data_IF_184468713263
#
_entry.id   IF_184468713263
#
_cell.length_a   1.000
_cell.length_b   1.000
_cell.length_c   1.000
_cell.angle_alpha   90.00
_cell.angle_beta   90.00
_cell.angle_gamma   90.00
#
_symmetry.space_group_name_H-M   'P 1'
#
loop_
_entity.id
_entity.type
_entity.pdbx_description
1 polymer ?
#
# COMPACT_ATOMS: atom_id res chain seq x y z
N UNK A 1 18.21 -17.88 8.46
CA UNK A 1 17.02 -18.25 8.47
C UNK A 1 16.48 -19.44 8.31
N UNK A 2 16.58 -20.33 8.99
CA UNK A 2 15.66 -21.66 8.43
C UNK A 2 14.56 -21.07 8.46
N UNK A 3 13.55 -21.27 7.16
CA UNK A 3 12.57 -21.43 7.37
C UNK A 3 11.45 -22.49 8.50
N UNK A 4 10.17 -22.34 9.23
CA UNK A 4 9.82 -23.43 9.25
C UNK A 4 8.39 -22.97 8.61
N UNK A 5 8.07 -24.39 8.30
CA UNK A 5 6.58 -24.61 7.51
C UNK A 5 5.72 -23.44 7.82
N UNK A 6 5.53 -23.24 9.18
CA UNK A 6 4.64 -22.32 9.15
C UNK A 6 4.74 -20.88 8.71
N UNK A 7 5.84 -20.24 8.89
CA UNK A 7 6.62 -19.34 7.96
C UNK A 7 6.40 -19.38 6.85
N UNK A 8 6.74 -20.05 6.07
CA UNK A 8 6.65 -20.66 4.35
C UNK A 8 4.78 -20.79 4.45
N UNK A 9 4.11 -21.28 4.74
CA UNK A 9 2.27 -21.25 5.11
C UNK A 9 2.37 -19.49 5.12
N UNK A 10 2.58 -18.55 6.11
CA UNK A 10 2.04 -17.52 6.30
C UNK A 10 2.74 -16.89 5.16
N UNK A 11 4.07 -16.77 4.40
CA UNK A 11 4.36 -16.36 3.65
C UNK A 11 3.20 -16.58 2.04
N UNK A 12 2.80 -17.68 1.79
CA UNK A 12 1.83 -18.11 0.56
C UNK A 12 0.08 -17.44 0.48
N UNK A 13 0.21 -17.50 2.28
CA UNK A 13 -1.19 -16.85 2.38
C UNK A 13 -1.16 -15.28 2.22
N UNK A 14 0.28 -14.54 2.53
CA UNK A 14 0.59 -13.37 1.98
C UNK A 14 0.28 -13.13 0.69
N UNK A 15 0.92 -13.86 -0.16
CA UNK A 15 1.05 -13.89 -1.25
C UNK A 15 -0.24 -13.79 -2.18
N UNK A 16 -0.94 -15.01 -1.80
CA UNK A 16 -2.34 -15.19 -2.18
C UNK A 16 -3.31 -14.08 -1.93
N UNK A 17 -3.46 -13.34 -0.63
CA UNK A 17 -4.49 -12.30 0.09
C UNK A 17 -4.20 -11.22 -1.02
N UNK A 18 -2.97 -10.88 -1.13
CA UNK A 18 -2.49 -9.87 -2.11
C UNK A 18 -3.11 -10.08 -3.81
N UNK A 19 -2.84 -11.35 -3.98
CA UNK A 19 -2.98 -11.44 -5.36
C UNK A 19 -4.57 -11.24 -5.15
N UNK A 20 -5.22 -11.80 -4.12
CA UNK A 20 -6.54 -11.66 -4.05
C UNK A 20 -7.15 -10.21 -5.03
N UNK A 21 -6.59 -9.41 -3.90
CA UNK A 21 -6.80 -7.85 -3.25
C UNK A 21 -6.22 -7.11 -4.67
N UNK A 22 -5.39 -7.26 -5.00
CA UNK A 22 -4.73 -6.03 -5.95
C UNK A 22 -5.78 -6.32 -7.17
N UNK A 23 -5.64 -7.75 -7.90
CA UNK A 23 -6.57 -8.08 -8.75
C UNK A 23 -8.21 -7.38 -9.30
N UNK A 24 -8.48 -7.26 -7.58
CA UNK A 24 -9.96 -6.72 -7.81
C UNK A 24 -9.49 -5.21 -8.06
N UNK A 25 -8.22 -4.79 -7.17
CA UNK A 25 -8.31 -2.80 -7.16
C UNK A 25 -7.56 -2.41 -7.98
N UNK A 26 -7.10 -3.16 -8.81
CA UNK A 26 -6.00 -2.87 -10.22
C UNK A 26 -5.76 -3.87 -10.86
N UNK A 27 -6.68 -3.32 -12.67
CA UNK A 27 -7.44 -2.21 -13.28
C UNK A 27 -8.80 -2.19 -12.79
N UNK A 28 -9.03 -3.56 -12.48
CA UNK A 28 -10.70 -3.82 -12.61
C UNK A 28 -11.66 -2.87 -12.00
N UNK A 29 -11.66 -2.43 -10.90
CA UNK A 29 -12.41 -1.96 -9.63
C UNK A 29 -12.46 -0.35 -10.80
N UNK A 30 -11.61 0.26 -11.04
CA UNK A 30 -11.63 1.75 -11.52
C UNK A 30 -12.89 1.81 -12.75
N UNK A 31 -12.26 0.96 -13.58
CA UNK A 31 -12.82 0.46 -14.83
C UNK A 31 -14.37 -0.12 -14.82
N UNK A 32 -14.63 -0.73 -13.77
CA UNK A 32 -16.09 -1.25 -13.09
C UNK A 32 -16.85 -0.23 -13.13
N UNK A 33 -16.21 0.66 -12.11
CA UNK A 33 -16.97 1.75 -11.28
C UNK A 33 -17.53 3.29 -12.45
N UNK A 34 -16.73 2.94 -13.57
CA UNK A 34 -16.61 3.91 -14.84
C UNK A 34 -17.57 3.37 -15.57
N UNK A 35 -17.67 1.62 -15.66
CA UNK A 35 -18.49 1.06 -16.19
C UNK A 35 -20.45 1.06 -15.79
N UNK A 36 -20.38 1.29 -14.91
CA UNK A 36 -21.12 1.65 -13.90
C UNK A 36 -21.89 3.50 -14.28
N UNK A 37 -21.35 4.02 -14.57
CA UNK A 37 -21.62 5.70 -15.35
C UNK A 37 -21.14 6.44 -13.92
N UNK A 38 -19.63 6.17 -13.11
CA UNK A 38 -19.20 6.74 -12.12
C UNK A 38 -18.63 7.95 -12.87
N UNK A 39 -18.76 9.29 -12.61
CA UNK A 39 -17.78 10.64 -13.07
C UNK A 39 -16.30 10.44 -12.23
N UNK A 40 -15.28 10.74 -12.49
CA UNK A 40 -14.15 11.09 -12.06
C UNK A 40 -14.29 10.99 -10.53
N UNK A 41 -14.99 11.53 -9.91
CA UNK A 41 -15.27 11.86 -8.55
C UNK A 41 -15.23 10.37 -7.48
N UNK A 42 -16.56 10.21 -8.27
CA UNK A 42 -17.06 9.00 -7.53
C UNK A 42 -16.13 7.59 -8.00
N UNK A 43 -14.98 7.98 -9.00
CA UNK A 43 -14.58 6.55 -9.19
C UNK A 43 -13.07 6.99 -8.07
N UNK A 44 -12.85 8.39 -8.10
CA UNK A 44 -11.73 8.51 -6.88
C UNK A 44 -12.68 7.44 -5.56
N UNK A 45 -13.27 8.31 -4.72
CA UNK A 45 -14.47 8.07 -3.77
C UNK A 45 -14.53 6.58 -3.61
N UNK A 46 -14.70 5.67 -4.31
CA UNK A 46 -14.79 3.86 -4.58
C UNK A 46 -13.37 3.24 -4.25
N UNK A 47 -12.24 3.77 -4.82
CA UNK A 47 -10.76 3.38 -4.77
C UNK A 47 -10.17 3.83 -3.11
N UNK A 48 -10.75 4.84 -3.05
CA UNK A 48 -10.10 5.29 -1.81
C UNK A 48 -11.25 4.42 -0.59
N UNK A 49 -12.64 3.77 -0.74
CA UNK A 49 -13.31 3.68 0.62
C UNK A 49 -12.26 2.22 1.56
N UNK A 50 -11.73 1.53 1.08
CA UNK A 50 -10.80 0.33 1.08
C UNK A 50 -9.68 1.38 2.24
N UNK A 51 -9.17 1.80 1.46
CA UNK A 51 -7.62 2.45 2.50
C UNK A 51 -8.82 3.28 3.46
N UNK A 52 -9.61 3.63 3.35
CA UNK A 52 -10.17 4.75 4.94
C UNK A 52 -10.70 3.89 5.59
N UNK A 53 -11.30 2.63 5.49
CA UNK A 53 -11.50 1.42 6.21
C UNK A 53 -10.46 1.06 7.32
N UNK A 54 -8.95 1.02 6.30
CA UNK A 54 -7.90 0.87 7.21
C UNK A 54 -7.35 1.66 7.80
N UNK A 55 -7.37 3.40 7.46
CA UNK A 55 -6.79 4.14 8.35
C UNK A 55 -7.32 4.15 9.51
N UNK A 56 -8.64 3.93 9.93
CA UNK A 56 -9.42 3.74 11.04
C UNK A 56 -9.36 2.28 12.20
N UNK A 57 -9.42 1.06 11.48
CA UNK A 57 -9.68 -0.53 12.06
C UNK A 57 -8.17 -0.88 12.00
N UNK A 58 -6.83 -0.20 11.30
CA UNK A 58 -5.53 -0.73 11.49
C UNK A 58 -4.82 -0.75 12.85
N UNK A 59 -5.09 0.37 13.61
CA UNK A 59 -4.78 0.58 15.08
C UNK A 59 -5.46 -0.16 15.89
N UNK A 60 -6.59 -0.28 15.55
CA UNK A 60 -7.43 -0.36 16.99
C UNK A 60 -7.37 -1.95 17.00
N UNK A 61 -7.04 -2.53 15.72
CA UNK A 61 -6.78 -4.17 15.27
C UNK A 61 -5.36 -4.56 15.49
N UNK A 62 -4.55 -4.05 15.68
CA UNK A 62 -3.00 -4.24 16.12
C UNK A 62 -3.31 -4.40 17.95
N UNK A 63 -4.14 -3.53 18.24
CA UNK A 63 -4.15 -3.60 20.01
C UNK A 63 -5.00 -4.60 20.49
N UNK A 64 -6.18 -4.72 19.69
CA UNK A 64 -6.77 -5.77 19.90
C UNK A 64 -6.35 -7.23 19.61
N UNK A 65 -5.48 -7.36 18.87
CA UNK A 65 -4.11 -8.71 18.87
C UNK A 65 -3.67 -8.95 19.86
N UNK A 66 -3.20 -8.11 20.97
CA UNK A 66 -2.57 -8.16 22.33
C UNK A 66 -3.32 -9.19 23.18
N UNK A 67 -4.74 -8.22 23.38
CA UNK A 67 -5.61 -9.00 23.91
C UNK A 67 -6.56 -10.06 23.69
N UNK A 68 -6.90 -10.33 22.52
CA UNK A 68 -7.67 -11.55 21.97
C UNK A 68 -6.69 -11.88 21.14
N UNK A 69 -7.58 -13.48 21.20
CA UNK A 69 -6.66 -14.20 20.09
C UNK A 69 -6.74 -13.58 18.83
N UNK A 70 -5.10 -14.17 18.31
CA UNK A 70 -4.38 -13.52 17.44
C UNK A 70 -4.70 -13.97 16.18
N UNK A 71 -4.93 -15.57 16.22
CA UNK A 71 -5.48 -16.23 15.00
C UNK A 71 -6.60 -16.30 15.01
N UNK A 72 -7.76 -16.10 15.71
CA UNK A 72 -8.65 -15.87 15.38
C UNK A 72 -9.26 -14.17 14.33
N UNK A 73 -8.75 -13.49 15.13
CA UNK A 73 -8.37 -12.01 14.09
C UNK A 73 -7.75 -12.35 13.03
N UNK A 74 -7.20 -13.09 12.84
CA UNK A 74 -6.39 -13.03 11.42
C UNK A 74 -7.35 -14.27 10.61
N UNK A 75 -7.64 -15.05 10.85
CA UNK A 75 -8.83 -15.63 9.87
C UNK A 75 -9.87 -14.62 9.43
N UNK A 76 -10.08 -14.33 10.55
CA UNK A 76 -11.67 -12.69 9.97
C UNK A 76 -10.49 -12.05 8.92
N UNK A 77 -9.32 -11.67 9.09
CA UNK A 77 -9.00 -10.66 7.86
C UNK A 77 -8.91 -11.37 6.38
N UNK A 78 -8.16 -12.92 6.67
CA UNK A 78 -8.56 -13.47 5.81
C UNK A 78 -9.49 -13.94 4.81
N UNK A 79 -10.45 -14.07 5.58
CA UNK A 79 -11.88 -14.28 5.09
C UNK A 79 -12.14 -12.60 4.32
N UNK A 80 -11.93 -11.59 4.74
CA UNK A 80 -12.03 -10.20 4.49
C UNK A 80 -11.29 -10.42 3.03
N UNK A 81 -10.30 -10.86 3.03
CA UNK A 81 -9.92 -11.43 1.17
C UNK A 81 -10.39 -12.13 0.40
N UNK A 82 -10.98 -13.11 1.11
CA UNK A 82 -11.86 -14.41 0.19
C UNK A 82 -13.32 -14.14 -0.03
N UNK A 83 -13.95 -13.48 0.74
CA UNK A 83 -15.49 -13.25 0.93
C UNK A 83 -15.86 -12.15 -0.25
N UNK A 84 -15.28 -11.19 0.00
CA UNK A 84 -15.78 -9.55 -1.06
C UNK A 84 -15.45 -9.80 -2.51
N UNK A 85 -14.16 -10.82 -3.01
CA UNK A 85 -14.43 -10.79 -4.42
C UNK A 85 -15.42 -11.42 -5.37
N UNK A 86 -16.43 -12.47 -4.54
CA UNK A 86 -17.16 -12.99 -4.94
C UNK A 86 -18.45 -12.45 -5.25
N UNK A 87 -18.56 -11.36 -4.65
CA UNK A 87 -19.73 -10.12 -4.12
C UNK A 87 -19.70 -9.23 -5.44
N UNK A 88 -18.25 -9.48 -6.21
CA UNK A 88 -18.13 -8.01 -7.44
C UNK A 88 -19.33 -8.10 -8.38
N UNK A 89 -19.31 -9.63 -8.93
CA UNK A 89 -19.95 -9.78 -9.99
C UNK A 89 -21.50 -9.20 -9.94
N UNK A 90 -22.00 -9.09 -8.94
CA UNK A 90 -23.77 -8.79 -8.87
C UNK A 90 -23.68 -7.61 -8.35
N UNK A 91 -22.65 -6.51 -8.40
CA UNK A 91 -22.48 -5.27 -8.45
C UNK A 91 -23.43 -4.91 -9.70
N UNK A 92 -24.46 -3.75 -9.45
CA UNK A 92 -25.02 -3.23 -10.56
C UNK A 92 -25.05 -1.61 -10.57
N UNK A 93 -24.74 -1.32 -8.97
CA UNK A 93 -24.59 0.26 -8.79
C UNK A 93 -23.48 0.77 -8.56
N UNK A 94 -23.47 2.06 -8.09
CA UNK A 94 -21.94 2.47 -6.92
C UNK A 94 -22.15 2.47 -5.69
N UNK A 95 -23.67 2.27 -5.06
CA UNK A 95 -23.67 2.98 -3.52
C UNK A 95 -23.30 1.12 -3.57
N UNK A 96 -23.94 0.28 -3.55
CA UNK A 96 -23.47 -0.99 -3.06
C UNK A 96 -21.81 -1.38 -3.61
N UNK A 97 -21.24 -1.07 -4.50
CA UNK A 97 -20.00 -1.13 -4.72
C UNK A 97 -19.49 -0.17 -3.96
N UNK A 98 -19.71 0.75 -3.13
CA UNK A 98 -18.92 1.67 -2.27
C UNK A 98 -19.00 0.46 -0.87
N UNK A 99 -20.18 0.52 -0.71
CA UNK A 99 -20.58 -0.69 0.46
C UNK A 99 -19.69 -1.84 0.69
N UNK A 100 -19.52 -2.32 -0.61
CA UNK A 100 -18.79 -3.75 -0.85
C UNK A 100 -17.05 -3.64 -0.86
N UNK A 101 -16.89 -2.36 -1.02
CA UNK A 101 -15.35 -1.50 -0.74
C UNK A 101 -15.09 -1.48 0.62
N UNK A 102 -15.75 -0.84 1.08
CA UNK A 102 -15.54 -0.73 2.86
C UNK A 102 -15.15 -1.96 3.20
N UNK A 103 -16.17 -2.99 3.20
CA UNK A 103 -15.91 -4.09 3.59
C UNK A 103 -15.00 -4.86 3.33
N UNK A 104 -14.58 -4.78 2.18
CA UNK A 104 -13.13 -5.31 1.31
C UNK A 104 -12.09 -4.76 2.32
N UNK A 105 -12.21 -3.12 2.88
CA UNK A 105 -10.55 -2.32 3.32
C UNK A 105 -10.80 -3.42 4.77
N UNK A 106 -11.32 -4.16 5.47
CA UNK A 106 -11.43 -5.28 6.48
C UNK A 106 -9.98 -5.43 6.29
N UNK A 107 -10.09 -5.98 5.32
CA UNK A 107 -8.98 -7.36 4.53
C UNK A 107 -7.80 -6.66 5.50
N UNK A 108 -7.01 -5.52 4.75
CA UNK A 108 -5.98 -5.32 4.93
C UNK A 108 -5.55 -4.39 6.03
N UNK A 109 -6.97 -4.06 6.69
CA UNK A 109 -7.12 -3.39 8.56
C UNK A 109 -6.52 -4.53 9.42
N UNK A 110 -6.77 -5.46 8.94
CA UNK A 110 -6.89 -6.30 10.33
C UNK A 110 -5.98 -7.50 9.90
N UNK A 111 -5.45 -8.00 8.90
CA UNK A 111 -4.54 -9.10 8.09
C UNK A 111 -2.83 -8.67 8.27
N UNK A 112 -2.59 -7.43 7.76
CA UNK A 112 -1.66 -6.97 7.97
C UNK A 112 -0.86 -6.26 9.17
N UNK A 113 -1.04 -6.22 10.00
CA UNK A 113 -0.50 -5.87 11.32
C UNK A 113 -0.46 -7.12 11.98
N UNK A 114 -1.45 -8.04 11.66
CA UNK A 114 -1.15 -9.18 12.87
C UNK A 114 -0.38 -10.21 12.28
N UNK A 115 -0.44 -10.08 10.67
CA UNK A 115 0.91 -11.46 10.34
C UNK A 115 2.20 -10.83 10.82
N UNK A 116 2.36 -9.42 10.63
CA UNK A 116 3.65 -9.25 11.22
C UNK A 116 4.08 -8.79 12.23
N UNK A 117 3.05 -8.53 13.23
CA UNK A 117 3.38 -9.34 14.68
C UNK A 117 3.76 -10.70 14.92
N UNK A 118 3.18 -12.00 14.16
CA UNK A 118 3.34 -13.03 14.26
C UNK A 118 4.91 -13.18 13.36
N UNK A 119 5.18 -12.82 12.70
CA UNK A 119 6.36 -12.81 11.69
C UNK A 119 7.91 -12.35 13.26
N UNK A 120 7.33 -11.00 13.20
CA UNK A 120 8.42 -10.94 14.61
C UNK A 120 8.31 -11.13 15.75
N UNK A 121 7.07 -12.58 16.07
CA UNK A 121 7.32 -12.96 17.31
C UNK A 121 8.24 -14.41 17.34
N UNK A 122 7.57 -15.01 15.64
CA UNK A 122 8.64 -15.97 15.49
C UNK A 122 9.84 -15.98 15.23
N UNK A 123 10.14 -14.71 14.86
CA UNK A 123 11.86 -14.43 14.13
C UNK A 123 12.46 -13.63 15.04
N UNK A 124 12.38 -13.75 16.62
CA UNK A 124 12.50 -12.45 17.13
C UNK A 124 14.31 -11.92 17.24
N UNK A 125 15.11 -12.88 17.00
CA UNK A 125 16.71 -12.92 17.19
C UNK A 125 16.74 -12.18 15.50
N UNK A 126 16.18 -12.92 14.47
CA UNK A 126 16.45 -12.49 12.54
C UNK A 126 14.90 -11.43 12.06
N UNK A 127 14.62 -10.84 12.94
CA UNK A 127 13.14 -9.99 12.53
C UNK A 127 13.34 -9.41 11.24
N UNK A 128 14.64 -8.82 11.03
CA UNK A 128 14.54 -8.27 9.50
C UNK A 128 14.69 -8.79 8.31
N UNK A 129 15.53 -10.49 8.73
CA UNK A 129 14.81 -11.16 7.55
C UNK A 129 13.79 -11.67 7.14
N UNK A 130 13.31 -11.82 8.04
CA UNK A 130 11.92 -12.82 8.20
C UNK A 130 10.90 -11.52 7.76
N UNK A 131 10.92 -10.20 7.84
CA UNK A 131 10.05 -9.63 7.45
C UNK A 131 10.72 -9.45 5.92
N UNK A 132 11.66 -9.37 5.26
CA UNK A 132 11.92 -8.95 4.18
C UNK A 132 11.06 -10.32 3.68
N UNK A 133 11.49 -11.38 3.44
CA UNK A 133 10.85 -12.70 3.04
C UNK A 133 9.53 -12.62 2.74
N UNK A 134 8.80 -12.44 4.27
CA UNK A 134 7.25 -12.20 3.92
C UNK A 134 6.84 -11.16 3.53
N UNK A 135 7.58 -9.73 3.42
CA UNK A 135 7.01 -8.48 2.55
C UNK A 135 7.37 -9.04 1.05
N UNK A 136 8.55 -9.51 0.77
CA UNK A 136 8.30 -10.07 -0.46
C UNK A 136 7.48 -11.15 -1.54
N UNK A 137 6.90 -11.86 -0.21
CA UNK A 137 5.87 -12.55 -0.76
C UNK A 137 4.66 -11.79 -0.88
N UNK A 138 4.01 -11.00 -0.54
CA UNK A 138 3.16 -9.71 -0.25
C UNK A 138 3.36 -9.08 -1.56
N UNK A 139 4.58 -8.08 -1.68
CA UNK A 139 4.67 -7.59 -2.56
C UNK A 139 4.72 -7.88 -4.05
N UNK A 140 5.02 -9.70 -4.12
CA UNK A 140 4.54 -10.51 -5.05
C UNK A 140 3.18 -10.57 -5.83
N UNK A 141 2.47 -10.92 -4.72
CA UNK A 141 1.13 -10.38 -4.63
C UNK A 141 0.14 -9.02 -5.32
N UNK A 142 0.95 -7.86 -4.96
CA UNK A 142 0.68 -6.75 -5.31
C UNK A 142 1.57 -6.67 -6.77
N UNK A 143 2.21 -7.25 -7.29
CA UNK A 143 2.95 -7.49 -8.82
C UNK A 143 1.98 -7.97 -9.82
N UNK A 144 1.56 -9.91 -8.87
CA UNK A 144 0.77 -10.26 -9.81
C UNK A 144 -0.63 -10.32 -9.74
N UNK A 145 -0.99 -9.61 -9.01
CA UNK A 145 -2.45 -9.48 -8.90
C UNK A 145 -3.00 -8.62 -10.30
N UNK A 146 -2.42 -7.23 -10.03
CA UNK A 146 -2.65 -6.17 -11.14
C UNK A 146 -2.94 -7.10 -13.00
N UNK A 147 -1.57 -7.59 -12.98
CA UNK A 147 -1.95 -7.72 -14.47
C UNK A 147 -2.62 -9.07 -14.83
N UNK A 148 -2.64 -10.28 -13.74
CA UNK A 148 -3.66 -11.27 -13.92
C UNK A 148 -5.00 -10.70 -13.82
N UNK A 149 -5.33 -10.10 -13.24
CA UNK A 149 -6.68 -8.91 -13.42
C UNK A 149 -6.96 -8.45 -14.88
N UNK A 150 -5.54 -7.66 -15.22
CA UNK A 150 -6.19 -6.64 -16.36
C UNK A 150 -6.11 -7.48 -17.08
N UNK A 151 -5.76 -9.20 -17.45
CA UNK A 151 -5.57 -9.66 -18.76
C UNK A 151 -6.91 -10.19 -18.65
N UNK A 152 -7.41 -11.16 -17.43
CA UNK A 152 -8.49 -11.71 -17.28
C UNK A 152 -9.78 -11.01 -18.10
N UNK A 153 -9.76 -9.51 -17.36
CA UNK A 153 -11.09 -7.99 -17.70
C UNK A 153 -11.03 -8.72 -18.97
N UNK A 154 -9.71 -8.22 -20.11
CA UNK A 154 -9.63 -7.99 -20.90
C UNK A 154 -10.72 -9.82 -22.17
N UNK A 155 -10.04 -10.53 -21.49
CA UNK A 155 -9.92 -11.66 -21.84
C UNK A 155 -11.68 -12.68 -21.62
N UNK A 156 -11.84 -12.29 -20.53
CA UNK A 156 -13.07 -12.87 -20.06
C UNK A 156 -14.43 -12.33 -19.10
N UNK A 157 -14.33 -10.54 -19.21
CA UNK A 157 -14.76 -9.76 -18.71
C UNK A 157 -14.42 -9.45 -17.10
N UNK A 158 -15.02 -9.08 -16.37
CA UNK A 158 -15.03 -8.67 -14.95
C UNK A 158 -15.49 -9.59 -13.93
N UNK A 159 -16.82 -10.62 -14.22
CA UNK A 159 -17.08 -11.68 -13.55
C UNK A 159 -15.80 -12.88 -13.13
N UNK A 160 -15.18 -13.12 -14.16
CA UNK A 160 -14.11 -14.37 -14.42
C UNK A 160 -12.68 -13.70 -13.32
N UNK A 161 -12.57 -12.60 -13.72
CA UNK A 161 -11.19 -11.59 -12.72
C UNK A 161 -11.93 -11.84 -11.43
N UNK A 162 -12.70 -11.18 -11.24
CA UNK A 162 -13.29 -11.16 -9.36
C UNK A 162 -13.73 -12.79 -8.68
N UNK A 163 -13.80 -13.43 -9.71
CA UNK A 163 -14.31 -15.07 -9.45
C UNK A 163 -12.67 -15.56 -8.68
N UNK A 164 -11.66 -15.48 -9.98
CA UNK A 164 -10.45 -15.89 -9.71
C UNK A 164 -10.17 -15.24 -8.80
N UNK A 165 -10.11 -14.12 -8.51
CA UNK A 165 -9.46 -13.41 -7.37
C UNK A 165 -10.33 -13.80 -5.84
N UNK A 166 -11.19 -14.59 -5.96
CA UNK A 166 -12.00 -14.83 -4.64
C UNK A 166 -11.67 -16.43 -4.68
N UNK A 167 -11.50 -17.33 -5.92
CA UNK A 167 -9.94 -18.45 -5.23
C UNK A 167 -8.89 -18.24 -5.22
N UNK A 168 -7.87 -17.27 -4.94
CA UNK A 168 -6.84 -16.92 -4.55
C UNK A 168 -7.16 -16.41 -3.28
N UNK A 169 -8.28 -15.63 -2.81
CA UNK A 169 -8.64 -15.25 -1.48
C UNK A 169 -8.92 -16.89 -0.55
N UNK A 170 -9.82 -17.41 -1.27
CA UNK A 170 -9.80 -18.94 -0.67
C UNK A 170 -8.41 -20.07 -0.58
N UNK A 171 -7.98 -19.76 -1.68
CA UNK A 171 -6.30 -20.69 -1.41
C UNK A 171 -5.58 -19.76 -0.51
N UNK A 172 -5.59 -18.72 0.43
CA UNK A 172 -4.83 -17.76 1.44
C UNK A 172 -5.80 -18.54 2.72
N UNK A 173 -7.06 -18.74 2.72
CA UNK A 173 -7.77 -19.51 3.92
C UNK A 173 -6.91 -21.03 4.01
N UNK A 174 -7.14 -21.83 2.55
CA UNK A 174 -6.46 -23.12 2.88
C UNK A 174 -4.90 -23.32 3.35
N UNK A 175 -4.16 -22.43 3.27
CA UNK A 175 -2.73 -22.27 3.66
C UNK A 175 -2.95 -21.98 4.99
N UNK A 176 -3.55 -21.24 5.51
CA UNK A 176 -3.71 -20.52 6.87
C UNK A 176 -4.15 -21.38 7.49
N UNK A 177 -5.10 -22.28 7.41
CA UNK A 177 -5.35 -23.62 8.06
C UNK A 177 -4.53 -24.30 7.91
N UNK A 178 -3.32 -24.64 7.29
CA UNK A 178 -2.06 -25.27 7.53
C UNK A 178 -1.14 -24.89 8.53
N UNK A 179 -1.37 -23.87 9.23
CA UNK A 179 -0.42 -23.22 10.89
C UNK A 179 -1.05 -24.15 11.48
N UNK A 180 -0.17 -24.48 12.24
CA UNK A 180 -0.59 -24.77 13.42
C UNK A 180 -1.06 -23.74 14.51
N UNK A 181 -2.00 -24.19 14.99
CA UNK A 181 -2.76 -23.17 16.04
C UNK A 181 -1.79 -23.49 17.31
N UNK A 182 -1.16 -22.50 17.48
CA UNK A 182 -0.63 -22.20 18.53
C UNK A 182 -1.46 -22.40 20.25
N UNK A 183 -1.68 -23.23 20.80
CA UNK A 183 -2.05 -23.32 22.20
C UNK A 183 -1.72 -21.99 23.06
N UNK A 184 -0.77 -21.60 22.79
CA UNK A 184 0.37 -20.19 23.17
C UNK A 184 -0.95 -19.54 23.45
N UNK A 185 -1.79 -19.49 24.46
CA UNK A 185 -2.59 -18.33 24.62
C UNK A 185 -1.40 -17.04 25.63
N UNK A 186 -1.14 -16.11 25.00
CA UNK A 186 -0.04 -15.65 25.06
C UNK A 186 0.45 -15.65 26.80
N UNK A 187 1.28 -16.50 26.77
CA UNK A 187 2.32 -16.05 27.88
C UNK A 187 3.36 -14.79 27.72
N UNK A 188 3.07 -13.93 27.14
CA UNK A 188 3.61 -12.17 27.39
C UNK A 188 2.31 -11.58 28.55
N UNK A 189 2.95 -11.19 28.99
CA UNK A 189 2.21 -9.91 29.93
C UNK A 189 1.27 -9.98 29.35
N UNK A 190 -0.38 -9.99 30.17
CA UNK A 190 -1.20 -9.68 29.89
C UNK A 190 -1.72 -7.94 29.64
N UNK A 191 -0.30 -7.38 28.95
CA UNK A 191 -1.01 -6.16 28.21
C UNK A 191 -2.64 -5.57 28.69
N UNK A 192 -3.18 -4.99 30.15
CA UNK A 192 -4.39 -4.11 29.96
C UNK A 192 -4.44 -2.99 28.90
N UNK A 193 -5.79 -2.60 28.42
CA UNK A 193 -5.70 -1.70 27.24
C UNK A 193 -5.79 -0.51 28.53
N UNK A 194 -5.37 -0.67 29.66
CA UNK A 194 -5.22 0.67 30.41
C UNK A 194 -3.64 0.99 30.27
N UNK A 195 -3.09 -0.14 30.29
CA UNK A 195 -1.52 0.21 30.34
C UNK A 195 -0.90 0.55 29.31
N UNK A 196 -1.65 -0.13 27.82
CA UNK A 196 -0.53 0.41 26.32
C UNK A 196 -1.31 1.68 26.00
N UNK A 197 -2.73 2.35 26.49
CA UNK A 197 -3.29 3.26 26.04
C UNK A 197 -2.30 4.86 26.08
N UNK A 198 -1.68 4.67 27.52
CA UNK A 198 -0.57 6.31 27.99
C UNK A 198 0.42 5.78 27.11
N UNK A 199 1.27 4.66 26.87
CA UNK A 199 2.03 4.31 26.27
C UNK A 199 2.21 4.52 24.74
N UNK A 200 1.41 4.38 24.20
CA UNK A 200 1.15 4.54 23.29
C UNK A 200 0.63 5.90 22.30
N UNK A 201 0.30 7.01 23.60
CA UNK A 201 -0.20 7.93 23.72
C UNK A 201 1.14 8.75 23.68
N UNK A 202 1.85 8.94 24.72
CA UNK A 202 3.44 9.18 24.83
C UNK A 202 3.97 9.42 23.93
N UNK A 203 3.89 7.99 23.13
CA UNK A 203 5.19 7.49 22.09
C UNK A 203 4.57 8.25 20.54
N UNK A 204 3.35 8.17 20.64
CA UNK A 204 2.82 9.31 19.55
C UNK A 204 3.03 10.65 19.94
N UNK A 205 3.08 11.38 20.48
CA UNK A 205 3.01 12.71 21.29
C UNK A 205 4.63 13.07 20.76
N UNK A 206 5.44 12.19 21.79
CA UNK A 206 6.99 12.21 21.17
C UNK A 206 7.00 12.28 19.44
N UNK A 207 6.85 11.40 18.76
CA UNK A 207 6.72 11.25 17.45
C UNK A 207 5.98 12.49 16.36
N UNK A 208 4.85 12.61 16.99
CA UNK A 208 4.35 13.88 16.81
C UNK A 208 4.94 15.49 17.00
N UNK A 209 6.02 15.15 18.21
CA UNK A 209 6.89 16.46 18.04
C UNK A 209 8.31 16.54 17.82
N UNK A 210 8.14 15.70 16.90
CA UNK A 210 9.41 15.21 15.87
C UNK A 210 9.89 16.19 14.18
N UNK A 211 9.88 17.14 14.16
CA UNK A 211 9.86 17.66 12.55
C UNK A 211 10.41 16.79 11.95
N UNK A 212 11.56 16.06 11.94
CA UNK A 212 12.08 15.43 11.06
C UNK A 212 11.37 14.12 10.44
N UNK A 213 10.66 13.73 11.50
CA UNK A 213 9.73 12.39 11.34
C UNK A 213 8.26 12.84 10.67
N UNK A 214 7.91 14.08 11.06
CA UNK A 214 6.89 14.29 10.28
C UNK A 214 6.77 14.79 8.84
N UNK A 215 7.84 15.88 8.72
CA UNK A 215 8.35 16.22 7.17
C UNK A 215 9.01 14.82 6.02
N UNK A 216 9.17 13.34 6.70
CA UNK A 216 9.64 12.49 5.92
C UNK A 216 8.72 11.47 5.79
N UNK A 217 7.59 11.57 6.53
CA UNK A 217 6.08 10.93 6.51
C UNK A 217 5.10 11.50 5.71
N UNK A 218 5.24 13.24 5.45
CA UNK A 218 4.42 14.04 4.37
C UNK A 218 4.98 13.41 3.29
N UNK A 219 6.45 13.75 2.71
CA UNK A 219 6.63 12.98 1.66
C UNK A 219 6.41 11.34 1.35
N UNK A 220 6.27 10.54 2.56
CA UNK A 220 5.53 9.45 2.06
C UNK A 220 4.05 9.15 1.39
N UNK A 221 3.29 10.22 2.58
CA UNK A 221 2.23 10.37 1.89
C UNK A 221 1.93 11.16 0.26
N UNK A 222 2.49 12.11 -0.07
CA UNK A 222 2.66 12.88 -1.16
C UNK A 222 3.08 11.60 -2.14
N UNK A 223 4.25 10.79 -2.01
CA UNK A 223 4.23 9.94 -3.14
C UNK A 223 2.80 8.74 -3.22
N UNK A 224 2.69 8.93 -1.93
CA UNK A 224 0.95 7.66 -2.00
C UNK A 224 -0.19 8.38 -2.61
N UNK A 225 -0.29 9.88 -2.89
CA UNK A 225 -1.36 10.63 -3.20
C UNK A 225 -1.06 10.83 -4.97
N UNK A 226 0.43 10.31 -5.57
CA UNK A 226 0.77 10.34 -7.08
C UNK A 226 0.00 8.69 -7.21
N UNK A 227 0.67 7.49 -6.38
CA UNK A 227 -0.17 6.50 -6.49
C UNK A 227 -0.79 6.10 -6.18
N UNK A 228 -1.88 6.80 -5.44
CA UNK A 228 -3.56 6.42 -5.29
C UNK A 228 -4.08 7.30 -6.91
N UNK A 229 -3.91 8.12 -7.22
CA UNK A 229 -3.33 8.88 -8.49
C UNK A 229 -3.89 7.91 -9.66
N UNK A 230 -2.98 7.43 -9.61
CA UNK A 230 -2.24 6.27 -10.84
C UNK A 230 -3.61 5.26 -10.72
N UNK A 231 -3.78 4.45 -9.33
CA UNK A 231 -4.52 3.19 -9.31
C UNK A 231 -5.38 3.62 -9.78
N UNK A 232 -6.25 5.07 -9.67
CA UNK A 232 -7.83 5.26 -10.19
C UNK A 232 -7.72 5.76 -11.50
N UNK A 233 -6.70 6.23 -11.99
CA UNK A 233 -7.21 6.96 -13.22
C UNK A 233 -6.20 6.80 -14.26
N UNK A 234 -5.11 5.85 -14.41
CA UNK A 234 -4.11 4.95 -15.17
C UNK A 234 -5.24 4.70 -15.87
N UNK A 235 -6.06 3.51 -15.50
CA UNK A 235 -6.89 2.52 -15.94
C UNK A 235 -7.94 3.57 -17.48
N UNK A 236 -8.19 4.43 -16.57
CA UNK A 236 -9.82 5.13 -17.14
C UNK A 236 -8.86 6.27 -18.78
N UNK A 237 -7.73 6.92 -18.21
CA UNK A 237 -6.97 7.58 -19.00
C UNK A 237 -6.44 6.47 -20.47
N UNK A 238 -6.09 5.59 -19.73
CA UNK A 238 -5.69 3.82 -20.80
C UNK A 238 -6.61 3.91 -21.75
N UNK A 239 -7.80 3.42 -21.61
CA UNK A 239 -8.97 3.59 -22.28
C UNK A 239 -9.08 4.27 -23.19
N UNK A 240 -8.96 6.09 -22.57
CA UNK A 240 -9.72 7.02 -23.63
C UNK A 240 -8.23 7.20 -24.32
N UNK A 241 -7.02 6.50 -24.28
CA UNK A 241 -5.82 6.34 -25.38
C UNK A 241 -5.85 5.08 -26.08
N UNK A 242 -7.25 4.27 -26.20
CA UNK A 242 -7.47 3.06 -26.52
C UNK A 242 -6.18 1.65 -26.37
N UNK A 243 -6.11 1.96 -24.98
CA UNK A 243 -5.69 0.50 -24.22
C UNK A 243 -6.28 0.03 -23.54
N UNK A 244 -6.05 -1.87 -23.64
CA UNK A 244 -6.63 -2.30 -23.59
C UNK A 244 -6.83 -2.71 -21.88
N UNK A 245 -7.81 -3.23 -21.38
CA UNK A 245 -7.02 -3.70 -19.81
C UNK A 245 -6.32 -4.61 -19.17
N UNK A 246 -5.66 -5.23 -20.28
CA UNK A 246 -4.27 -5.99 -20.23
C UNK A 246 -3.11 -5.06 -20.28
N UNK A 247 -3.13 -4.69 -21.09
CA UNK A 247 -2.01 -3.75 -21.43
C UNK A 247 -1.72 -2.62 -20.18
N UNK A 248 -3.11 -2.02 -19.42
CA UNK A 248 -2.75 -1.63 -18.06
C UNK A 248 -2.52 -2.57 -16.94
N UNK A 249 -3.14 -3.20 -16.77
CA UNK A 249 -2.36 -3.98 -16.17
C UNK A 249 -1.12 -4.62 -15.98
N UNK A 250 -0.70 -4.78 -17.34
CA UNK A 250 0.93 -5.03 -17.79
C UNK A 250 1.71 -3.41 -17.25
N UNK A 251 0.95 -2.54 -17.33
CA UNK A 251 1.51 -0.95 -16.75
C UNK A 251 1.99 -1.03 -15.35
N UNK A 252 0.59 -1.65 -14.63
CA UNK A 252 1.00 -1.64 -13.01
C UNK A 252 2.21 -3.11 -12.58
N UNK A 253 2.38 -3.64 -13.50
CA UNK A 253 3.00 -5.07 -13.17
C UNK A 253 4.63 -4.59 -13.39
N UNK A 254 4.57 -3.61 -14.34
CA UNK A 254 6.08 -3.43 -14.76
C UNK A 254 6.26 -1.93 -13.67
N UNK A 255 5.51 -1.07 -13.08
CA UNK A 255 5.93 -0.55 -12.25
C UNK A 255 6.37 -1.00 -10.76
N UNK A 256 5.16 -1.97 -10.41
CA UNK A 256 5.41 -3.20 -8.92
C UNK A 256 6.48 -3.78 -9.36
N UNK A 257 7.22 -4.03 -10.52
CA UNK A 257 8.31 -5.16 -10.51
C UNK A 257 9.75 -4.03 -10.25
N UNK A 258 9.58 -2.85 -11.04
CA UNK A 258 10.70 -1.93 -10.61
C UNK A 258 10.81 -1.38 -9.53
N UNK A 259 9.90 -1.16 -9.12
CA UNK A 259 10.10 -0.90 -7.47
C UNK A 259 10.27 -2.10 -6.65
N UNK A 260 9.99 -3.22 -6.93
CA UNK A 260 10.36 -3.98 -6.10
C UNK A 260 11.93 -4.48 -6.17
N UNK A 261 12.14 -4.50 -7.59
CA UNK A 261 13.37 -4.85 -7.54
C UNK A 261 14.72 -3.93 -7.13
N UNK A 262 14.21 -2.55 -7.59
CA UNK A 262 15.07 -1.59 -6.98
C UNK A 262 15.09 -0.98 -5.56
N UNK A 263 14.23 -1.62 -4.76
CA UNK A 263 14.33 -1.46 -3.07
C UNK A 263 15.71 -2.00 -2.41
N UNK A 264 16.00 -2.84 -3.21
CA UNK A 264 17.16 -3.62 -2.15
C UNK A 264 18.28 -2.47 -2.60
N UNK A 265 18.57 -2.01 -3.62
CA UNK A 265 19.41 -1.57 -4.18
C UNK A 265 19.16 0.08 -3.57
N UNK A 266 18.72 0.61 -3.54
CA UNK A 266 18.13 1.73 -3.25
C UNK A 266 18.26 1.67 -1.74
N UNK A 267 18.07 1.03 -1.16
CA UNK A 267 18.16 0.56 0.47
C UNK A 267 19.61 0.63 0.88
N UNK A 268 20.55 0.03 -0.07
CA UNK A 268 21.87 0.35 0.15
C UNK A 268 22.89 1.38 -0.18
N UNK A 269 21.71 2.22 -1.40
CA UNK A 269 22.75 3.35 -1.80
C UNK A 269 22.03 4.41 -0.79
N UNK A 270 21.01 4.03 -0.11
CA UNK A 270 20.80 5.35 1.35
C UNK A 270 21.30 4.71 2.22
N UNK A 271 21.80 4.09 2.24
CA UNK A 271 22.75 3.71 3.73
C UNK A 271 24.67 3.96 3.59
N UNK A 272 24.64 4.38 2.40
CA UNK A 272 26.02 4.98 2.84
C UNK A 272 26.36 5.67 2.37
N UNK A 273 24.85 6.92 1.63
CA UNK A 273 25.06 8.22 1.31
C UNK A 273 24.03 9.06 1.97
N UNK A 274 23.81 10.30 1.41
CA UNK A 274 23.03 11.11 2.05
C UNK A 274 21.23 10.77 1.67
N UNK A 275 20.44 10.71 3.05
CA UNK A 275 19.36 9.99 2.51
C UNK A 275 18.32 10.84 1.72
N UNK A 276 18.62 12.63 2.30
CA UNK A 276 17.57 13.69 2.18
C UNK A 276 18.00 14.03 0.56
N UNK A 277 19.05 13.72 -0.57
CA UNK A 277 19.06 14.09 -2.05
C UNK A 277 18.32 12.92 -2.59
N UNK A 278 18.44 11.68 -2.18
CA UNK A 278 17.67 10.75 -2.64
C UNK A 278 16.36 10.85 -2.52
N UNK A 279 15.63 11.10 -1.50
CA UNK A 279 14.09 11.43 -1.35
C UNK A 279 13.70 12.43 -1.96
N UNK A 280 14.29 13.61 -2.18
CA UNK A 280 14.06 14.50 -2.94
C UNK A 280 13.59 14.21 -4.37
N UNK A 281 14.84 13.50 -5.05
CA UNK A 281 15.08 13.36 -6.07
C UNK A 281 14.00 12.52 -6.67
N UNK A 282 13.57 11.24 -6.02
CA UNK A 282 13.00 10.27 -5.80
C UNK A 282 11.16 10.75 -5.77
N UNK A 283 11.41 12.15 -5.31
CA UNK A 283 10.04 12.34 -4.85
C UNK A 283 9.36 13.01 -6.57
N UNK A 284 10.34 13.89 -6.77
CA UNK A 284 10.59 14.71 -7.75
C UNK A 284 10.45 14.15 -9.22
N UNK A 285 11.08 12.72 -9.18
CA UNK A 285 10.87 11.59 -10.62
C UNK A 285 9.51 11.15 -10.00
N UNK A 286 8.73 10.81 -9.14
CA UNK A 286 7.64 10.43 -9.37
C UNK A 286 6.62 11.89 -9.82
N UNK A 287 6.95 12.86 -9.30
CA UNK A 287 6.18 14.48 -9.90
C UNK A 287 5.87 14.00 -11.28
N UNK A 288 7.36 14.02 -11.94
CA UNK A 288 7.50 14.12 -13.42
C UNK A 288 6.67 13.37 -14.11
N UNK A 289 6.74 12.44 -13.84
CA UNK A 289 6.41 10.91 -14.61
C UNK A 289 4.89 10.91 -14.34
N UNK A 290 4.10 11.35 -13.48
CA UNK A 290 2.65 11.66 -13.02
C UNK A 290 2.52 12.84 -13.91
N UNK A 291 2.80 13.88 -14.15
CA UNK A 291 2.68 14.89 -15.10
C UNK A 291 2.94 14.40 -16.82
N UNK A 292 3.85 13.90 -16.65
CA UNK A 292 3.86 13.10 -18.36
C UNK A 292 3.26 12.39 -18.94
N UNK A 293 2.36 11.71 -18.00
CA UNK A 293 1.25 10.65 -18.43
C UNK A 293 0.44 10.95 -19.37
N UNK A 294 -0.24 12.17 -19.11
CA UNK A 294 -1.67 12.60 -20.01
C UNK A 294 -0.61 13.61 -21.37
N UNK A 295 0.84 13.28 -21.60
CA UNK A 295 0.78 14.03 -22.48
C UNK A 295 1.58 13.04 -23.90
N UNK A 296 1.44 11.35 -23.09
CA UNK A 296 1.84 10.24 -23.45
C UNK A 296 0.59 9.35 -24.29
N UNK A 297 0.68 9.28 -26.06
CA UNK A 297 -0.14 8.30 -26.26
C UNK A 297 0.49 6.91 -27.04
N UNK A 298 1.91 6.84 -27.07
CA UNK A 298 2.33 5.33 -26.98
C UNK A 298 2.50 5.00 -26.19
N UNK A 299 2.62 3.42 -26.02
CA UNK A 299 1.77 2.86 -24.60
C UNK A 299 3.81 1.79 -24.52
N UNK A 300 4.33 1.69 -25.52
CA UNK A 300 5.89 1.46 -24.95
C UNK A 300 6.50 2.95 -23.76
N UNK A 301 6.07 3.86 -24.25
CA UNK A 301 6.31 5.01 -23.46
C UNK A 301 5.64 5.05 -22.17
N UNK A 302 4.77 5.00 -21.96
CA UNK A 302 3.97 4.46 -21.02
C UNK A 302 4.69 3.29 -20.11
N UNK A 303 4.99 2.32 -20.64
CA UNK A 303 5.62 1.17 -19.90
C UNK A 303 7.20 1.96 -19.48
N UNK A 304 7.79 2.67 -20.23
CA UNK A 304 9.21 3.27 -19.21
C UNK A 304 8.49 4.25 -18.32
N UNK A 305 7.83 4.94 -18.62
CA UNK A 305 7.16 5.91 -17.46
C UNK A 305 6.36 5.61 -16.22
N UNK A 306 6.00 3.88 -16.20
CA UNK A 306 5.11 3.63 -15.02
C UNK A 306 6.42 2.54 -14.11
N UNK A 307 7.61 2.16 -15.33
CA UNK A 307 9.31 1.62 -14.69
C UNK A 307 9.65 2.70 -13.53
N UNK A 308 9.56 4.34 -14.63
CA UNK A 308 10.84 5.70 -14.48
C UNK A 308 9.91 5.55 -12.85
N UNK A 309 8.66 5.53 -12.39
CA UNK A 309 7.54 5.76 -11.13
C UNK A 309 7.88 5.35 -10.61
N UNK A 310 7.45 3.25 -10.51
CA UNK A 310 8.01 2.55 -10.05
C UNK A 310 9.77 2.47 -9.18
N UNK A 311 10.76 3.01 -10.14
CA UNK A 311 11.89 3.60 -9.54
C UNK A 311 11.32 4.93 -8.20
N UNK A 312 11.27 5.77 -8.60
CA UNK A 312 11.08 7.30 -8.16
C UNK A 312 10.35 6.42 -6.17
N UNK A 313 9.10 5.67 -6.50
CA UNK A 313 8.67 5.29 -5.13
C UNK A 313 9.69 3.93 -4.59
N UNK A 314 10.33 3.26 -5.25
CA UNK A 314 11.22 2.58 -4.11
C UNK A 314 12.35 3.43 -3.61
N UNK A 315 13.03 4.47 -4.52
CA UNK A 315 13.97 5.54 -3.73
C UNK A 315 13.45 6.07 -2.60
N UNK A 316 12.01 6.89 -2.98
CA UNK A 316 11.48 7.27 -1.72
C UNK A 316 10.82 6.62 -0.39
N UNK A 317 10.66 5.26 -1.03
CA UNK A 317 9.99 4.47 0.16
C UNK A 317 11.41 3.65 1.11
N UNK A 318 12.69 3.39 0.35
CA UNK A 318 13.74 2.61 1.04
C UNK A 318 14.77 4.02 2.09
N UNK A 319 14.53 5.08 1.35
CA UNK A 319 14.91 6.29 1.89
C UNK A 319 14.10 6.80 2.91
N UNK A 320 13.37 6.82 3.18
CA UNK A 320 12.14 7.59 4.08
C UNK A 320 12.11 6.56 5.33
N UNK A 321 11.83 5.23 5.21
CA UNK A 321 11.99 3.85 5.47
C UNK A 321 13.06 4.24 7.14
N UNK A 322 14.00 4.29 6.29
CA UNK A 322 15.34 4.39 6.79
C UNK A 322 15.35 5.81 7.76
N UNK A 323 15.08 6.64 7.06
CA UNK A 323 15.51 8.42 7.95
C UNK A 323 14.30 8.41 8.87
N UNK A 324 13.36 7.78 9.25
CA UNK A 324 12.47 7.59 10.09
C UNK A 324 12.86 6.61 11.15
N UNK A 325 13.80 5.54 10.51
CA UNK A 325 14.48 4.58 12.01
C UNK A 325 15.72 5.50 12.85
N UNK A 326 16.55 6.38 12.17
CA UNK A 326 17.57 7.26 11.99
C UNK A 326 17.19 8.08 13.45
N UNK A 327 15.58 8.84 13.17
CA UNK A 327 14.95 9.50 14.56
C UNK A 327 14.26 9.32 15.60
N UNK A 328 13.99 7.82 15.26
CA UNK A 328 13.39 7.03 16.15
C UNK A 328 14.04 5.95 17.40
N UNK A 329 14.78 6.30 17.93
CA UNK A 329 15.79 5.80 18.30
C UNK A 329 14.76 4.60 19.48
N UNK A 330 15.54 4.16 19.83
CA UNK A 330 15.24 2.85 21.05
C UNK A 330 14.02 2.64 20.77
N UNK A 331 13.05 2.97 22.21
CA UNK A 331 11.63 2.47 22.28
C UNK A 331 10.56 3.68 21.48
N UNK A 332 10.67 4.23 20.59
CA UNK A 332 10.09 5.30 19.91
C UNK A 332 9.96 4.39 17.94
N UNK A 333 10.69 3.66 17.82
CA UNK A 333 10.65 3.24 17.33
C UNK A 333 9.57 2.54 16.23
N UNK A 334 8.57 1.90 16.99
CA UNK A 334 7.19 1.32 16.48
C UNK A 334 6.21 2.39 16.36
N UNK A 335 6.47 3.87 17.30
CA UNK A 335 5.58 4.73 17.33
C UNK A 335 5.80 5.31 15.89
N UNK A 336 6.83 5.58 15.53
CA UNK A 336 7.91 6.73 14.40
C UNK A 336 7.07 5.54 13.05
N UNK A 337 7.09 4.14 12.87
CA UNK A 337 6.47 3.35 11.76
C UNK A 337 5.43 3.71 11.72
N UNK A 338 4.74 3.64 12.50
CA UNK A 338 2.98 3.54 12.77
C UNK A 338 2.39 4.93 12.70
N UNK A 339 3.18 6.29 12.92
CA UNK A 339 2.48 7.61 12.53
C UNK A 339 2.97 7.22 10.63
N UNK A 340 4.22 7.19 10.56
CA UNK A 340 4.52 7.23 9.39
C UNK A 340 3.17 6.61 8.14
N UNK A 341 3.07 5.35 8.38
CA UNK A 341 1.98 4.70 8.17
C UNK A 341 0.78 4.75 7.96
N UNK A 342 0.67 5.72 9.18
CA UNK A 342 -1.18 6.10 8.86
C UNK A 342 -1.07 7.54 7.96
N UNK A 343 0.20 8.27 8.17
CA UNK A 343 -0.17 9.50 6.94
C UNK A 343 0.16 9.23 5.90
N UNK A 344 1.01 7.67 5.59
CA UNK A 344 0.81 7.10 4.18
C UNK A 344 -0.34 6.91 3.76
N UNK A 345 -1.50 6.21 4.24
CA UNK A 345 -2.77 5.89 4.30
C UNK A 345 -3.22 6.44 3.79
N UNK A 346 -3.03 7.81 4.86
CA UNK A 346 -4.06 9.01 4.35
C UNK A 346 -4.16 9.93 2.90
N UNK A 347 -2.40 9.47 2.65
CA UNK A 347 -2.03 9.88 1.13
C UNK A 347 -2.64 9.41 0.20
N UNK A 348 -2.78 7.88 0.26
CA UNK A 348 -3.17 7.23 -0.65
C UNK A 348 -4.89 6.57 -0.84
N UNK A 349 -5.37 7.74 0.43
CA UNK A 349 -6.90 7.48 0.41
C UNK A 349 -7.32 9.32 -0.07
N UNK A 350 -6.18 10.05 -0.01
CA UNK A 350 -6.12 11.49 -0.80
C UNK A 350 -6.35 11.40 -2.03
N UNK A 351 -4.67 10.45 -2.69
CA UNK A 351 -4.91 10.79 -3.72
C UNK A 351 -6.28 10.43 -4.74
N UNK A 352 -6.42 9.68 -4.82
CA UNK A 352 -8.15 9.38 -5.61
C UNK A 352 -8.88 10.18 -5.98
N UNK A 353 -9.03 10.75 -4.47
CA UNK A 353 -10.19 11.66 -3.92
C UNK A 353 -9.90 13.09 -4.92
N UNK A 354 -8.60 13.67 -3.66
CA UNK A 354 -8.52 14.68 -5.03
C UNK A 354 -8.21 14.95 -6.44
N UNK A 355 -7.84 13.55 -7.10
CA UNK A 355 -7.47 13.39 -8.45
C UNK A 355 -9.10 13.73 -9.38
N UNK A 356 -9.64 12.86 -8.14
CA UNK A 356 -10.82 12.80 -9.02
C UNK A 356 -11.84 14.30 -9.16
N UNK A 357 -11.63 14.92 -8.17
CA UNK A 357 -11.94 16.26 -7.81
C UNK A 357 -11.30 16.93 -9.17
N UNK A 358 -10.15 17.06 -9.07
CA UNK A 358 -9.21 17.92 -9.99
C UNK A 358 -9.40 17.43 -11.28
N UNK A 359 -9.48 16.25 -12.18
CA UNK A 359 -9.55 15.86 -13.02
C UNK A 359 -11.40 15.85 -13.53
N UNK A 360 -12.19 16.23 -12.75
CA UNK A 360 -13.76 16.46 -12.83
C UNK A 360 -13.78 18.06 -13.05
N UNK A 361 -12.90 18.55 -13.07
CA UNK A 361 -13.15 20.23 -13.68
C UNK A 361 -11.77 20.55 -14.20
N UNK A 362 -10.76 19.96 -14.35
CA UNK A 362 -9.82 20.57 -15.04
C UNK A 362 -9.09 19.66 -16.53
N UNK A 363 -10.26 18.26 -16.24
CA UNK A 363 -9.60 17.39 -17.57
C UNK A 363 -8.57 16.46 -16.86
N UNK A 364 -8.41 15.42 -17.50
CA UNK A 364 -6.89 14.72 -17.59
C UNK A 364 -5.79 15.23 -17.21
N UNK A 365 -5.24 15.96 -17.85
CA UNK A 365 -4.12 16.86 -18.16
C UNK A 365 -3.95 17.92 -16.82
N UNK A 366 -4.88 18.25 -16.34
CA UNK A 366 -4.71 19.72 -15.73
C UNK A 366 -4.92 18.48 -14.50
N UNK A 367 -5.58 17.85 -13.90
CA UNK A 367 -5.73 16.93 -13.10
C UNK A 367 -4.03 16.61 -12.27
N UNK A 368 -3.61 15.59 -13.47
CA UNK A 368 -2.63 15.01 -13.49
C UNK A 368 -0.96 16.00 -13.14
N UNK A 369 -1.38 17.35 -13.94
CA UNK A 369 -0.62 18.27 -13.60
C UNK A 369 -0.68 18.86 -12.38
N UNK A 370 -1.34 18.88 -11.74
CA UNK A 370 -1.70 19.45 -10.50
C UNK A 370 -1.14 18.74 -9.46
N UNK A 371 -1.44 17.12 -9.42
CA UNK A 371 -1.14 16.22 -8.44
C UNK A 371 0.73 16.29 -8.48
N UNK A 372 1.48 16.35 -9.80
CA UNK A 372 2.65 16.43 -10.02
C UNK A 372 3.18 17.81 -9.34
N UNK A 373 2.51 19.05 -9.53
CA UNK A 373 2.91 20.23 -8.42
C UNK A 373 2.59 19.49 -7.17
N UNK A 374 1.68 19.33 -6.65
CA UNK A 374 1.90 18.62 -5.19
C UNK A 374 2.82 17.80 -4.42
N UNK A 375 3.01 17.28 -5.50
CA UNK A 375 4.71 16.60 -4.88
C UNK A 375 5.94 16.88 -5.22
N UNK A 376 6.11 18.03 -6.17
CA UNK A 376 7.05 19.03 -6.14
C UNK A 376 7.15 19.97 -5.28
N UNK A 377 6.03 20.84 -5.02
CA UNK A 377 5.93 21.62 -3.76
C UNK A 377 6.20 20.52 -2.60
N UNK A 378 6.01 19.63 -1.94
CA UNK A 378 6.34 18.30 -1.29
C UNK A 378 7.78 18.26 -1.44
N UNK A 379 8.18 18.04 -2.29
CA UNK A 379 9.34 17.60 -2.53
C UNK A 379 10.51 18.73 -1.85
N UNK A 380 10.26 20.03 -2.44
CA UNK A 380 10.88 21.15 -2.43
C UNK A 380 10.98 21.98 -0.96
N UNK A 381 9.90 21.67 0.00
CA UNK A 381 9.60 21.87 1.07
C UNK A 381 10.00 20.84 1.82
N UNK A 382 10.29 19.47 1.65
CA UNK A 382 10.83 18.81 2.45
C UNK A 382 12.77 18.66 2.27
N UNK A 383 13.00 19.30 0.93
CA UNK A 383 14.69 19.81 0.99
C UNK A 383 15.11 21.04 1.76
N UNK A 384 14.21 22.09 1.53
CA UNK A 384 14.78 23.70 2.23
C UNK A 384 14.55 23.06 4.35
N UNK A 385 13.17 22.12 4.07
CA UNK A 385 13.18 22.06 6.08
C UNK A 385 14.27 21.06 6.34
N UNK A 386 14.60 20.25 5.83
CA UNK A 386 16.14 19.51 6.00
C UNK A 386 17.23 19.95 6.22
N UNK A 387 17.49 20.96 5.50
CA UNK A 387 18.51 21.98 4.94
C UNK A 387 19.02 22.31 6.91
N UNK A 388 19.97 21.94 7.57
CA UNK A 388 20.56 22.28 8.74
C UNK A 388 20.24 21.36 9.74
N UNK A 389 19.47 20.24 9.62
CA UNK A 389 18.89 19.16 10.22
C UNK A 389 20.18 18.24 10.19
N UNK A 390 21.19 18.65 11.18
CA UNK A 390 22.50 17.06 11.55
C UNK A 390 21.36 16.13 11.66
N UNK A 391 22.13 14.67 11.03
CA UNK A 391 21.80 13.63 11.51
C UNK A 391 22.18 13.38 13.04
N UNK A 392 21.20 12.48 13.43
CA UNK A 392 22.00 12.44 15.05
C UNK A 392 23.24 11.45 15.18
N UNK A 393 24.20 11.83 15.80
CA UNK A 393 25.31 11.15 16.20
C UNK A 393 24.91 9.80 16.18
N UNK A 394 25.43 8.53 15.41
CA UNK A 394 25.44 7.10 15.52
C UNK A 394 26.25 7.02 17.33
N UNK A 395 25.37 6.91 18.40
CA UNK A 395 26.06 6.34 19.20
C UNK A 395 26.42 4.81 18.97
#
# INVERSE_FOLDING_TARGET
MKPTRSFVYLCLVGLCCFISYDMVRRPALALLADSLGANPFMVGLVVALSTVTGIFLKLPMGLLSDVLNRQRLMIAGVLAFAIPPFFYPFISDLSTLGILRLVHGLATAMFTPLALAMVGEWFAQQRGEAFGWYTSATQGGGLLGPMMGGIIVYQYGFSPAFLLAGVFGMLAVFFFWLIPQSSSASSGQKHSLATLWPELREGLRRVCQSPPILLTSLVEAAKMVGNGTLMAFLPLYGLIIGLNAAEIGILFGVQGLTSFVSKPFMGRVSDQGSRQPLIFGGLCLCAFMVMLIPHIQGYALLLLVAGAFGFGEAVVTSSTTALVADFSHGKGLGAGMGLRGTIMDIGHAGGPLLAGLLINRLGYSGGFFCIGIILLITATYFGIMMIGIKKPAML
#
